data_IF_335038433828
#
_entry.id   IF_335038433828
#
_cell.length_a   1.000
_cell.length_b   1.000
_cell.length_c   1.000
_cell.angle_alpha   90.00
_cell.angle_beta   90.00
_cell.angle_gamma   90.00
#
_symmetry.space_group_name_H-M   'P 1'
#
loop_
_entity.id
_entity.type
_entity.pdbx_description
1 polymer ?
#
# COMPACT_ATOMS: atom_id res chain seq x y z
N UNK A 1 2.22 3.86 -0.16
CA UNK A 1 1.69 4.70 0.90
C UNK A 1 2.19 5.36 1.81
N UNK A 2 2.67 5.67 2.51
CA UNK A 2 3.63 6.60 3.59
C UNK A 2 4.50 7.84 2.63
N UNK A 3 4.80 6.91 1.48
CA UNK A 3 5.70 8.07 0.94
C UNK A 3 4.71 9.01 0.00
N UNK A 4 3.73 8.92 0.06
CA UNK A 4 2.68 9.84 -0.95
C UNK A 4 2.19 10.63 -0.28
N UNK A 5 2.18 10.36 1.25
CA UNK A 5 1.78 11.39 2.28
C UNK A 5 3.12 12.33 2.24
N UNK A 6 4.01 11.95 2.57
CA UNK A 6 5.42 12.40 3.14
C UNK A 6 5.31 13.69 2.10
N UNK A 7 5.63 12.87 0.84
CA UNK A 7 6.06 13.55 -0.24
C UNK A 7 4.84 14.89 -0.69
N UNK A 8 3.46 14.77 -0.83
CA UNK A 8 2.25 15.51 -0.57
C UNK A 8 2.59 16.56 0.21
N UNK A 9 2.16 15.95 1.43
CA UNK A 9 2.56 16.59 2.85
C UNK A 9 3.68 17.79 2.56
N UNK A 10 5.05 17.34 2.55
CA UNK A 10 5.87 18.10 2.39
C UNK A 10 5.20 19.44 1.13
N UNK A 11 4.98 18.76 0.12
CA UNK A 11 4.54 19.99 -0.59
C UNK A 11 3.88 21.16 -0.33
N UNK A 12 2.68 20.45 0.20
CA UNK A 12 1.72 21.50 0.80
C UNK A 12 2.16 21.97 2.06
N UNK A 13 3.00 21.71 3.25
CA UNK A 13 4.05 22.10 3.72
C UNK A 13 4.95 23.32 3.40
N UNK A 14 5.63 23.50 2.15
CA UNK A 14 6.35 24.24 1.39
C UNK A 14 5.14 24.87 0.89
N UNK A 15 4.11 24.85 0.36
CA UNK A 15 3.52 25.76 -0.79
C UNK A 15 2.36 26.54 0.53
N UNK A 16 2.66 26.68 2.05
CA UNK A 16 1.94 26.98 2.95
C UNK A 16 0.45 26.65 2.57
N UNK A 17 0.17 25.53 2.05
CA UNK A 17 -0.83 25.55 1.56
C UNK A 17 -2.31 25.25 3.34
N UNK A 18 -3.80 26.07 3.04
CA UNK A 18 -4.26 26.47 4.30
C UNK A 18 -5.25 25.07 5.11
N UNK A 19 -4.82 24.31 4.50
CA UNK A 19 -5.87 23.37 4.66
C UNK A 19 -4.71 22.13 5.46
N UNK A 20 -3.35 22.07 5.60
CA UNK A 20 -2.90 21.56 6.36
C UNK A 20 -2.32 22.40 7.28
N UNK A 21 -2.02 23.54 6.92
CA UNK A 21 -1.41 25.11 8.00
C UNK A 21 -2.05 24.79 9.15
N UNK A 22 -3.74 24.59 9.27
CA UNK A 22 -4.89 24.91 9.94
C UNK A 22 -5.15 23.89 10.56
N UNK A 23 -4.72 23.12 10.33
CA UNK A 23 -5.13 21.37 10.66
C UNK A 23 -4.22 20.25 11.43
N UNK A 24 -3.63 20.13 12.74
CA UNK A 24 -2.80 19.86 13.42
C UNK A 24 -3.07 18.40 13.28
N UNK A 25 -3.97 17.77 13.12
CA UNK A 25 -4.19 16.48 12.67
C UNK A 25 -3.43 15.76 11.77
N UNK A 26 -3.72 17.08 10.36
CA UNK A 26 -3.15 16.69 9.28
C UNK A 26 -1.44 16.87 9.45
N UNK A 27 -1.23 17.51 10.09
CA UNK A 27 0.74 18.18 10.57
C UNK A 27 1.07 16.89 11.24
N UNK A 28 0.34 16.11 11.99
CA UNK A 28 0.65 14.90 12.48
C UNK A 28 0.87 13.40 12.05
N UNK A 29 -0.28 13.74 11.20
CA UNK A 29 -0.30 12.54 10.45
C UNK A 29 1.13 12.60 8.90
N UNK A 30 1.70 14.33 8.60
CA UNK A 30 2.43 14.23 7.86
C UNK A 30 3.70 14.26 8.20
N UNK A 31 4.17 14.43 9.63
CA UNK A 31 5.23 14.15 10.09
C UNK A 31 5.54 12.78 10.93
N UNK A 32 4.39 12.08 11.18
CA UNK A 32 4.38 10.49 11.30
C UNK A 32 4.79 9.90 10.32
N UNK A 33 4.16 9.93 8.82
CA UNK A 33 4.30 9.21 7.45
C UNK A 33 5.82 10.16 7.20
N UNK A 34 6.18 10.96 7.63
CA UNK A 34 7.44 11.09 7.22
C UNK A 34 8.74 10.96 7.88
N UNK A 35 8.17 10.28 9.16
CA UNK A 35 9.62 9.74 10.11
C UNK A 35 9.24 8.54 9.44
N UNK A 36 8.17 7.48 9.33
CA UNK A 36 8.29 6.33 8.17
C UNK A 36 9.05 6.13 7.25
N UNK A 37 8.99 7.02 6.32
CA UNK A 37 9.85 7.39 4.98
C UNK A 37 11.04 7.50 5.64
N UNK A 38 11.26 8.21 6.43
CA UNK A 38 13.20 8.83 6.64
C UNK A 38 13.81 7.87 7.12
N UNK A 39 13.02 6.91 8.22
CA UNK A 39 13.61 5.45 8.65
C UNK A 39 13.45 4.41 7.39
N UNK A 40 12.47 4.52 6.93
CA UNK A 40 12.49 3.47 6.03
C UNK A 40 14.09 3.50 4.66
N UNK A 41 14.35 4.36 4.56
CA UNK A 41 14.90 5.37 3.57
C UNK A 41 16.58 4.91 4.84
N UNK A 42 16.19 5.04 5.32
CA UNK A 42 17.86 5.15 6.34
C UNK A 42 17.79 3.70 6.35
N UNK A 43 17.33 2.64 6.55
CA UNK A 43 17.31 1.67 6.86
C UNK A 43 17.68 1.00 5.31
N UNK A 44 16.99 1.12 3.93
CA UNK A 44 17.57 1.05 3.01
C UNK A 44 18.76 1.39 2.76
N UNK A 45 19.32 2.81 3.24
CA UNK A 45 20.86 3.00 3.00
C UNK A 45 22.08 2.69 3.98
N UNK A 46 21.21 1.51 5.50
CA UNK A 46 22.16 0.89 5.96
C UNK A 46 22.36 -0.28 5.52
N UNK A 47 21.32 -1.19 5.08
CA UNK A 47 21.46 -2.21 4.14
C UNK A 47 22.90 -2.60 3.05
N UNK A 48 23.21 -0.89 2.44
CA UNK A 48 24.19 -0.79 1.71
C UNK A 48 25.47 -0.76 2.05
N UNK A 49 25.53 -0.45 3.27
CA UNK A 49 26.70 -1.01 4.11
C UNK A 49 27.43 -2.65 4.02
N UNK A 50 26.28 -3.35 4.37
CA UNK A 50 26.76 -4.90 4.49
C UNK A 50 27.35 -5.69 2.86
N UNK A 51 28.45 -5.97 2.93
CA UNK A 51 28.70 -6.96 1.64
C UNK A 51 27.70 -7.90 1.61
N UNK A 52 27.62 -8.99 0.74
CA UNK A 52 26.95 -10.07 0.09
C UNK A 52 27.32 -11.54 1.61
N UNK A 53 28.02 -11.19 1.79
CA UNK A 53 28.62 -12.38 2.47
C UNK A 53 27.98 -12.08 4.01
N UNK A 54 27.62 -10.98 4.58
CA UNK A 54 27.58 -10.26 5.77
C UNK A 54 26.04 -9.92 5.91
N UNK A 55 25.08 -9.63 4.33
CA UNK A 55 23.60 -9.72 4.07
C UNK A 55 23.53 -11.45 4.29
N UNK A 56 24.18 -12.53 4.05
CA UNK A 56 23.61 -13.84 4.03
C UNK A 56 23.58 -14.40 5.51
N UNK A 57 24.86 -13.59 6.02
CA UNK A 57 24.82 -14.24 7.21
C UNK A 57 24.21 -13.66 8.78
N UNK A 58 23.47 -12.49 8.16
CA UNK A 58 22.02 -11.97 8.85
C UNK A 58 21.04 -12.63 8.47
N UNK A 59 20.71 -13.20 7.12
CA UNK A 59 19.63 -14.15 6.82
C UNK A 59 19.52 -15.22 7.47
N UNK A 60 20.67 -15.64 7.33
CA UNK A 60 20.76 -17.16 8.10
C UNK A 60 20.39 -16.68 9.75
N UNK A 61 20.80 -16.19 10.23
CA UNK A 61 20.83 -15.71 11.67
C UNK A 61 19.09 -15.49 12.10
N UNK A 62 18.82 -14.28 11.42
CA UNK A 62 17.45 -14.43 11.04
C UNK A 62 16.01 -15.77 11.17
N UNK A 63 16.89 -16.63 10.74
CA UNK A 63 16.29 -18.00 10.18
C UNK A 63 16.22 -18.71 10.97
N UNK A 64 17.14 -18.36 12.16
CA UNK A 64 17.05 -19.41 13.39
C UNK A 64 15.79 -19.13 14.40
N UNK A 65 15.02 -17.95 14.63
CA UNK A 65 14.25 -17.64 15.09
C UNK A 65 12.73 -18.58 15.39
N UNK A 66 12.68 -19.21 16.31
CA UNK A 66 11.48 -20.10 16.27
C UNK A 66 10.16 -19.61 15.55
N UNK A 67 9.50 -20.10 14.98
CA UNK A 67 7.73 -20.09 14.04
C UNK A 67 8.12 -18.70 12.73
N UNK A 68 8.93 -17.60 12.88
CA UNK A 68 8.83 -17.06 11.79
C UNK A 68 10.36 -16.63 11.19
N UNK A 69 11.25 -17.53 11.64
CA UNK A 69 12.62 -17.02 11.20
C UNK A 69 12.85 -17.59 9.67
N UNK A 70 12.41 -18.73 8.82
CA UNK A 70 12.34 -18.95 7.34
C UNK A 70 11.92 -17.55 6.99
N UNK A 71 10.88 -16.97 6.96
CA UNK A 71 9.85 -16.07 6.52
C UNK A 71 10.64 -14.92 6.53
N UNK A 72 11.22 -14.59 7.83
CA UNK A 72 12.00 -13.23 8.14
C UNK A 72 13.49 -13.14 6.87
N UNK A 73 13.75 -14.49 7.34
CA UNK A 73 15.06 -14.63 6.37
C UNK A 73 15.46 -14.36 4.88
N UNK A 74 13.78 -15.06 4.67
CA UNK A 74 13.61 -14.93 2.87
C UNK A 74 13.89 -13.14 2.56
N UNK A 75 12.49 -12.68 3.61
CA UNK A 75 12.24 -11.40 3.09
C UNK A 75 13.64 -10.72 3.34
N UNK A 76 14.33 -10.58 4.09
CA UNK A 76 15.70 -10.23 4.40
C UNK A 76 16.29 -10.39 2.66
N UNK A 77 16.50 -11.94 2.33
CA UNK A 77 17.64 -11.91 1.18
C UNK A 77 16.96 -11.12 -0.20
N UNK A 78 15.57 -11.14 -0.06
CA UNK A 78 14.57 -10.48 -1.41
C UNK A 78 15.04 -9.26 -1.31
N UNK A 79 15.25 -8.39 -0.14
CA UNK A 79 15.49 -6.94 -0.01
C UNK A 79 17.01 -6.67 -0.32
N UNK A 80 17.61 -7.70 -0.09
CA UNK A 80 19.44 -7.50 -0.26
C UNK A 80 19.23 -7.79 -1.90
N UNK A 81 18.84 -8.53 -2.37
CA UNK A 81 18.12 -8.59 -3.96
C UNK A 81 18.10 -7.33 -4.97
N UNK A 82 17.12 -6.99 -4.27
CA UNK A 82 16.01 -5.74 -4.99
C UNK A 82 17.18 -4.58 -4.54
N UNK A 83 17.81 -4.63 -3.95
CA UNK A 83 18.90 -3.23 -3.61
C UNK A 83 19.80 -3.36 -5.07
N UNK A 84 20.03 -4.58 -5.36
CA UNK A 84 21.19 -4.74 -6.59
C UNK A 84 20.46 -4.34 -7.69
N UNK A 85 19.05 -4.06 -7.83
CA UNK A 85 18.52 -3.27 -8.89
C UNK A 85 17.82 -2.23 -8.45
N UNK A 86 18.63 -0.83 -7.93
CA UNK A 86 17.79 0.66 -7.61
C UNK A 86 16.82 0.70 -8.58
N UNK A 87 16.86 0.68 -10.04
CA UNK A 87 16.26 1.51 -10.53
C UNK A 87 14.86 0.58 -10.99
N UNK A 88 14.95 -0.53 -10.97
CA UNK A 88 13.60 -1.25 -11.08
C UNK A 88 12.71 -1.36 -9.36
N UNK A 89 14.04 -0.72 -8.73
CA UNK A 89 12.93 -0.36 -7.41
C UNK A 89 12.60 0.67 -7.39
N UNK A 90 13.22 1.92 -8.15
CA UNK A 90 12.48 3.26 -8.39
C UNK A 90 11.19 3.10 -9.14
N UNK A 91 11.24 2.82 -10.65
CA UNK A 91 10.27 2.41 -11.10
C UNK A 91 9.03 1.28 -10.77
N UNK A 92 9.32 0.47 -9.73
CA UNK A 92 8.03 -0.13 -8.97
C UNK A 92 7.50 0.94 -7.80
N UNK A 93 8.45 1.92 -7.21
CA UNK A 93 7.85 2.44 -6.56
C UNK A 93 7.44 3.74 -7.40
N UNK A 94 7.34 3.79 -8.34
CA UNK A 94 6.68 5.20 -9.22
C UNK A 94 5.82 4.83 -9.60
N UNK A 95 5.43 3.79 -9.76
CA UNK A 95 3.77 3.25 -10.38
C UNK A 95 3.18 2.88 -9.36
N UNK A 96 3.72 2.60 -8.21
CA UNK A 96 2.93 2.29 -6.59
C UNK A 96 2.65 3.68 -6.01
N UNK A 97 3.46 4.41 -6.54
CA UNK A 97 2.64 5.87 -6.33
C UNK A 97 1.29 6.33 -7.26
N UNK A 98 1.75 5.93 -8.14
CA UNK A 98 0.85 6.66 -9.24
C UNK A 98 -0.79 5.43 -9.23
N UNK A 99 -0.02 4.45 -8.50
CA UNK A 99 -1.50 3.79 -8.21
C UNK A 99 -2.52 3.97 -7.45
N UNK A 100 -1.53 4.18 -6.10
CA UNK A 100 -2.31 4.74 -5.00
C UNK A 100 -2.81 6.08 -5.65
N UNK A 101 -2.57 7.42 -6.22
CA UNK A 101 -3.00 8.57 -6.59
C UNK A 101 -4.37 8.34 -7.09
N UNK A 102 -4.55 7.17 -8.54
CA UNK A 102 -5.56 6.56 -8.35
C UNK A 102 -6.41 6.79 -7.84
N UNK A 103 -6.10 5.42 -6.18
CA UNK A 103 -7.21 5.13 -5.53
C UNK A 103 -7.35 6.37 -5.00
N UNK A 104 -6.42 7.42 -4.41
CA UNK A 104 -7.03 8.48 -3.50
C UNK A 104 -8.39 9.45 -4.60
N UNK A 105 -8.10 9.41 -5.77
CA UNK A 105 -9.10 9.93 -7.16
C UNK A 105 -10.08 9.21 -7.21
N UNK A 106 -10.37 7.94 -6.93
CA UNK A 106 -11.56 7.23 -6.92
C UNK A 106 -12.16 7.59 -5.66
N UNK A 107 -11.30 7.28 -4.37
CA UNK A 107 -12.33 7.36 -3.14
C UNK A 107 -12.84 8.82 -3.14
N UNK A 108 -12.19 9.68 -3.32
CA UNK A 108 -12.60 10.96 -3.31
C UNK A 108 -14.05 11.27 -4.24
N UNK A 109 -14.20 10.52 -5.58
CA UNK A 109 -15.14 10.38 -6.09
C UNK A 109 -16.18 9.42 -5.81
N UNK A 110 -16.10 8.38 -4.81
CA UNK A 110 -17.23 7.44 -4.58
C UNK A 110 -17.72 8.77 -3.38
N UNK A 111 -17.42 9.15 -2.64
CA UNK A 111 -17.59 9.76 -1.44
C UNK A 111 -18.73 11.44 -1.94
N UNK A 112 -18.22 11.85 -3.33
CA UNK A 112 -18.87 12.80 -4.05
C UNK A 112 -20.04 12.50 -4.35
N UNK A 113 -20.38 10.81 -4.76
CA UNK A 113 -21.64 10.73 -5.13
C UNK A 113 -22.45 10.58 -4.07
N UNK A 114 -21.96 11.72 -3.01
CA UNK A 114 -23.48 11.58 -1.84
C UNK A 114 -23.79 12.97 -1.09
N UNK A 115 -24.63 13.89 -2.01
CA UNK A 115 -24.74 15.53 -2.31
C UNK A 115 -24.61 15.81 -0.62
N UNK A 116 -25.76 14.88 0.57
CA UNK A 116 -25.78 15.47 1.44
C UNK A 116 -24.71 15.61 2.12
N UNK A 117 -23.17 14.97 2.42
CA UNK A 117 -22.41 14.53 2.67
C UNK A 117 -21.11 15.73 2.47
N UNK A 118 -20.70 16.60 3.55
CA UNK A 118 -19.58 17.58 3.46
C UNK A 118 -18.07 16.92 3.03
N UNK A 119 -17.87 17.15 1.69
CA UNK A 119 -17.06 16.68 1.15
C UNK A 119 -15.57 17.04 1.61
N UNK A 120 -14.55 16.53 2.09
CA UNK A 120 -13.30 16.78 1.94
C UNK A 120 -12.88 17.57 1.00
N UNK A 121 -11.86 18.17 0.82
CA UNK A 121 -11.03 18.77 -0.85
C UNK A 121 -10.61 17.16 -1.13
N UNK A 122 -10.10 17.59 -2.17
CA UNK A 122 -9.03 16.37 -3.11
C UNK A 122 -7.25 16.32 -2.04
N UNK A 123 -7.45 17.40 -1.63
CA UNK A 123 -5.78 17.57 -1.07
C UNK A 123 -5.74 16.78 0.29
N UNK A 124 -7.07 17.38 0.88
CA UNK A 124 -7.24 16.53 2.10
C UNK A 124 -7.25 14.80 2.29
N UNK A 125 -7.76 14.75 0.93
CA UNK A 125 -8.15 13.33 0.77
C UNK A 125 -6.51 12.25 0.09
N UNK A 126 -6.07 12.95 -0.54
CA UNK A 126 -4.60 12.69 -0.49
C UNK A 126 -3.92 12.43 0.81
N UNK A 127 -3.84 13.33 2.04
CA UNK A 127 -3.06 12.93 3.34
C UNK A 127 -3.69 11.77 4.09
N UNK A 128 -5.57 11.69 3.76
CA UNK A 128 -5.89 10.83 4.97
C UNK A 128 -6.19 9.77 4.25
N UNK A 129 -6.46 9.19 2.62
CA UNK A 129 -6.84 7.82 2.26
C UNK A 129 -5.74 7.09 2.37
N UNK A 130 -4.36 7.55 2.34
CA UNK A 130 -3.33 6.75 2.19
C UNK A 130 -3.40 6.17 3.81
N UNK A 131 -3.43 7.04 4.69
CA UNK A 131 -3.75 6.04 6.11
C UNK A 131 -4.90 5.67 6.61
N UNK A 132 -5.85 5.58 5.66
CA UNK A 132 -7.09 4.76 6.03
C UNK A 132 -7.06 3.08 5.15
N UNK A 133 -6.21 3.18 3.99
CA UNK A 133 -5.32 2.53 3.27
C UNK A 133 -5.25 1.50 4.07
N UNK A 134 -4.20 2.35 5.11
CA UNK A 134 -2.74 1.24 5.50
C UNK A 134 -3.48 0.65 6.81
N UNK A 135 -4.30 1.48 7.49
CA UNK A 135 -5.07 0.85 8.65
C UNK A 135 -5.96 -0.62 8.30
N UNK A 136 -7.18 -0.01 7.10
CA UNK A 136 -7.40 -1.05 6.49
C UNK A 136 -6.77 -2.44 6.44
N UNK A 137 -5.56 -2.72 5.59
CA UNK A 137 -4.61 -3.75 4.92
C UNK A 137 -4.44 -4.40 6.58
N UNK A 138 -4.13 -3.42 7.72
CA UNK A 138 -3.42 -4.11 9.17
C UNK A 138 -4.43 -4.92 9.85
N UNK A 139 -5.87 -4.76 8.97
CA UNK A 139 -7.06 -5.00 9.64
C UNK A 139 -7.31 -6.97 9.49
N UNK A 140 -7.45 -7.86 10.35
CA UNK A 140 -7.29 -9.35 10.09
C UNK A 140 -8.24 -9.32 9.45
N UNK A 141 -9.47 -8.83 9.35
CA UNK A 141 -10.49 -9.45 8.56
C UNK A 141 -10.22 -9.21 7.02
N UNK A 142 -11.03 -10.68 5.81
CA UNK A 142 -10.89 -10.10 4.69
C UNK A 142 -11.52 -8.82 4.30
N UNK A 143 -10.51 -8.21 3.42
CA UNK A 143 -11.03 -6.93 2.55
C UNK A 143 -10.89 -5.82 4.19
N UNK A 144 -10.58 -5.94 4.95
CA UNK A 144 -10.35 -4.83 6.15
C UNK A 144 -12.07 -4.39 6.44
N UNK A 145 -12.83 -5.14 6.27
CA UNK A 145 -14.47 -4.99 6.75
C UNK A 145 -14.35 -4.72 7.90
N UNK A 146 -15.19 -3.61 8.12
CA UNK A 146 -15.21 -2.49 9.70
C UNK A 146 -14.12 -1.95 10.11
N UNK A 147 -12.86 -2.56 9.78
CA UNK A 147 -11.69 -1.88 10.19
C UNK A 147 -11.36 -0.71 9.34
N UNK A 148 -11.95 -0.95 7.95
CA UNK A 148 -11.76 0.36 6.88
C UNK A 148 -12.71 1.46 6.82
N UNK A 149 -14.01 0.98 7.30
CA UNK A 149 -15.05 1.89 7.97
C UNK A 149 -14.77 2.29 8.98
N UNK A 150 -14.54 1.86 10.40
CA UNK A 150 -14.06 2.33 11.59
C UNK A 150 -12.98 3.56 11.23
N UNK A 151 -11.74 3.20 10.52
CA UNK A 151 -10.42 3.88 10.09
C UNK A 151 -11.00 5.75 9.04
N UNK A 152 -11.76 5.09 8.45
CA UNK A 152 -12.04 6.17 7.36
C UNK A 152 -13.07 7.37 8.15
N UNK A 153 -13.81 6.81 9.03
CA UNK A 153 -14.65 7.40 9.72
C UNK A 153 -13.72 8.27 10.64
N UNK A 154 -13.12 7.79 11.65
CA UNK A 154 -12.48 8.28 12.72
C UNK A 154 -11.47 9.44 11.43
N UNK A 155 -10.33 9.00 10.89
CA UNK A 155 -10.13 10.07 9.87
C UNK A 155 -10.86 11.18 9.16
N UNK A 156 -12.29 11.11 8.75
CA UNK A 156 -13.03 11.99 8.75
C UNK A 156 -13.12 13.16 9.85
N UNK A 157 -13.46 12.63 11.01
CA UNK A 157 -13.80 13.43 12.27
C UNK A 157 -12.93 14.19 12.45
N UNK A 158 -11.11 13.65 12.02
CA UNK A 158 -10.25 14.66 12.13
C UNK A 158 -10.10 16.02 11.09
N UNK A 159 -10.96 15.42 10.17
CA UNK A 159 -11.06 16.66 9.28
C UNK A 159 -12.56 17.58 9.46
N UNK A 160 -13.07 17.72 11.09
CA UNK A 160 -14.62 18.12 11.52
C UNK A 160 -14.68 17.66 10.50
N UNK A 161 -15.38 16.60 9.54
CA UNK A 161 -16.46 16.62 8.66
C UNK A 161 -17.43 14.73 9.43
N UNK A 162 -18.29 15.36 9.08
CA UNK A 162 -18.93 13.92 9.40
C UNK A 162 -18.83 12.60 9.23
N UNK A 163 -18.36 11.53 10.18
CA UNK A 163 -17.53 10.51 9.97
C UNK A 163 -18.44 9.13 9.19
N UNK A 164 -19.48 9.59 8.95
CA UNK A 164 -20.41 8.82 7.90
C UNK A 164 -19.74 9.42 6.67
N UNK A 165 -18.84 10.39 6.02
CA UNK A 165 -18.40 10.26 4.43
C UNK A 165 -17.20 9.55 4.49
N UNK A 166 -16.68 8.95 5.60
CA UNK A 166 -15.64 8.13 5.18
C UNK A 166 -15.98 6.87 4.98
N UNK A 167 -17.18 6.37 6.14
CA UNK A 167 -17.40 5.12 6.29
C UNK A 167 -18.19 4.95 4.72
N UNK A 168 -18.90 5.75 4.60
CA UNK A 168 -19.59 5.43 3.32
C UNK A 168 -18.69 5.68 1.92
N UNK A 169 -17.56 6.29 1.99
CA UNK A 169 -16.56 6.21 0.66
C UNK A 169 -15.60 4.90 0.56
N UNK A 170 -15.55 4.16 1.86
CA UNK A 170 -15.03 2.97 2.07
C UNK A 170 -15.92 1.49 1.53
N UNK A 171 -17.00 2.42 1.72
CA UNK A 171 -18.11 0.93 1.43
C UNK A 171 -18.55 0.85 0.18
N UNK A 172 -18.72 2.22 -0.88
CA UNK A 172 -18.31 2.49 -2.13
C UNK A 172 -17.40 1.83 -3.08
N UNK A 173 -16.34 2.21 -2.45
CA UNK A 173 -15.24 1.83 -2.80
C UNK A 173 -15.05 -0.21 -3.03
N UNK A 174 -15.78 -0.25 -1.95
CA UNK A 174 -15.46 -1.91 -1.66
C UNK A 174 -16.55 -2.12 -2.75
N UNK A 175 -17.57 -1.77 -3.43
CA UNK A 175 -18.85 -2.84 -3.93
C UNK A 175 -17.71 -2.39 -5.06
N UNK A 176 -17.17 -1.78 -5.79
CA UNK A 176 -16.60 -0.96 -7.19
C UNK A 176 -15.18 -2.03 -7.10
N UNK A 177 -14.63 -2.79 -5.99
CA UNK A 177 -13.60 -3.34 -5.79
C UNK A 177 -14.31 -4.82 -6.16
N UNK A 178 -15.02 -5.40 -5.44
CA UNK A 178 -15.80 -6.44 -6.01
C UNK A 178 -16.47 -6.51 -7.01
N UNK A 179 -17.43 -5.40 -7.79
CA UNK A 179 -17.52 -5.53 -9.34
C UNK A 179 -16.12 -5.77 -9.90
N UNK A 180 -14.95 -5.32 -10.11
CA UNK A 180 -14.16 -5.45 -10.97
C UNK A 180 -13.58 -6.59 -10.66
N UNK A 181 -13.13 -7.46 -9.64
CA UNK A 181 -13.03 -8.65 -9.04
C UNK A 181 -13.99 -9.64 -9.71
N UNK A 182 -15.44 -9.54 -9.69
CA UNK A 182 -16.15 -10.28 -10.35
C UNK A 182 -16.40 -10.27 -11.59
N UNK A 183 -15.76 -9.44 -12.11
CA UNK A 183 -15.65 -9.19 -13.97
C UNK A 183 -14.45 -9.97 -14.16
N UNK A 184 -13.60 -9.72 -13.36
CA UNK A 184 -12.13 -10.17 -13.65
C UNK A 184 -12.47 -11.83 -12.89
N UNK A 185 -13.10 -12.63 -12.38
CA UNK A 185 -13.38 -13.90 -12.28
C UNK A 185 -14.00 -14.31 -13.30
N UNK A 186 -15.15 -13.74 -14.10
CA UNK A 186 -16.22 -14.36 -15.49
C UNK A 186 -15.16 -14.66 -16.40
N UNK A 187 -14.15 -13.33 -16.38
CA UNK A 187 -13.32 -13.72 -17.51
C UNK A 187 -12.10 -14.59 -17.50
N UNK A 188 -11.80 -14.97 -16.03
CA UNK A 188 -10.87 -16.14 -15.93
C UNK A 188 -11.31 -17.20 -15.97
N UNK A 189 -12.75 -17.67 -15.45
CA UNK A 189 -13.70 -18.50 -15.67
C UNK A 189 -13.96 -19.08 -17.16
N UNK A 190 -13.53 -18.29 -18.12
CA UNK A 190 -14.24 -18.15 -19.36
C UNK A 190 -12.85 -18.81 -20.31
N UNK A 191 -11.53 -18.12 -19.55
CA UNK A 191 -10.60 -18.56 -20.43
C UNK A 191 -10.36 -20.12 -20.49
N UNK A 192 -10.16 -20.49 -21.61
CA UNK A 192 -9.20 -21.70 -21.87
C UNK A 192 -8.38 -22.07 -20.91
N UNK A 193 -8.16 -22.98 -20.23
CA UNK A 193 -6.45 -23.81 -19.82
C UNK A 193 -6.04 -23.96 -21.15
N UNK A 194 -4.98 -23.19 -21.57
CA UNK A 194 -3.95 -24.43 -22.51
C UNK A 194 -3.34 -24.63 -21.38
N UNK A 195 -3.17 -25.61 -21.24
CA UNK A 195 -2.20 -26.68 -19.94
C UNK A 195 -1.27 -26.86 -21.24
N UNK A 196 0.43 -26.31 -20.85
CA UNK A 196 1.27 -27.02 -21.37
C UNK A 196 0.99 -28.69 -22.24
N UNK A 197 1.11 -29.13 -22.95
CA UNK A 197 0.67 -30.65 -23.42
C UNK A 197 2.29 -30.83 -21.95
N UNK A 198 1.94 -31.93 -20.70
CA UNK A 198 3.00 -32.96 -20.43
C UNK A 198 3.70 -33.17 -21.39
N UNK A 199 5.23 -32.56 -21.41
CA UNK A 199 6.59 -33.21 -22.40
C UNK A 199 6.06 -35.13 -22.14
N UNK A 200 5.80 -35.65 -22.51
CA UNK A 200 6.03 -37.24 -22.76
C UNK A 200 7.26 -37.89 -22.53
N UNK A 201 7.61 -38.30 -21.47
CA UNK A 201 9.01 -38.83 -20.91
C UNK A 201 9.40 -39.19 -22.09
N UNK A 202 10.47 -38.58 -22.37
CA UNK A 202 11.58 -39.39 -23.46
C UNK A 202 11.61 -40.60 -23.50
N UNK A 203 11.79 -41.57 -24.42
CA UNK A 203 11.67 -43.06 -24.23
C UNK A 203 13.55 -43.47 -24.02
N UNK A 204 13.35 -43.96 -23.01
CA UNK A 204 14.65 -44.71 -22.97
C UNK A 204 15.82 -44.76 -23.56
N UNK A 205 17.10 -44.70 -23.87
CA UNK A 205 17.39 -45.88 -24.79
C UNK A 205 17.48 -46.88 -24.98
N UNK A 206 17.31 -47.45 -26.11
CA UNK A 206 17.39 -49.25 -26.00
C UNK A 206 18.83 -49.55 -25.85
N UNK A 207 18.86 -50.44 -25.17
CA UNK A 207 20.32 -51.13 -24.45
C UNK A 207 20.31 -52.35 -25.47
#
# INVERSE_FOLDING_TARGET
LAWLVALLGGIFWVTENPYLINNDSLKTIVRATTGIVVASAFAWWLLGLLTEEKAEAVAQRLGRIPKVGTSVGEAWRACSLYRRQPGVVAIALGMTLVAHAGWVVIFYLCVSAFPDIELPTLAEHFLIVPVGMTAQALFPLPGGIGGGEAAYGWLYTRLDKAATGGVLGCLVQRVIAWGIGLVGYIIYTRMRRELPAAEAPEPAPAV
#
